data_IF_617924325753
#
_entry.id   IF_617924325753
#
_cell.length_a   1.000
_cell.length_b   1.000
_cell.length_c   1.000
_cell.angle_alpha   90.00
_cell.angle_beta   90.00
_cell.angle_gamma   90.00
#
_symmetry.space_group_name_H-M   'P 1'
#
loop_
_entity.id
_entity.type
_entity.pdbx_description
1 polymer ?
#
# COMPACT_ATOMS: atom_id res chain seq x y z
N UNK A 1 29.51 -2.68 20.87
CA UNK A 1 29.90 -3.89 20.56
C UNK A 1 28.67 -4.75 19.86
N UNK A 2 28.31 -4.85 18.87
CA UNK A 2 27.34 -5.71 18.48
C UNK A 2 28.20 -7.04 18.40
N UNK A 3 27.54 -8.26 19.14
CA UNK A 3 27.66 -9.71 18.70
C UNK A 3 28.18 -10.28 17.48
N UNK A 4 28.02 -9.59 16.77
CA UNK A 4 28.28 -10.45 15.33
C UNK A 4 28.95 -9.54 14.51
N UNK A 5 30.03 -10.21 13.81
CA UNK A 5 31.23 -9.30 13.07
C UNK A 5 30.07 -9.89 11.72
N UNK A 6 29.95 -8.59 11.22
CA UNK A 6 28.91 -8.82 9.71
C UNK A 6 29.83 -8.22 8.76
N UNK A 7 30.56 -7.24 8.71
CA UNK A 7 31.63 -6.99 7.42
C UNK A 7 31.89 -7.89 6.40
N UNK A 8 31.27 -7.87 5.23
CA UNK A 8 31.27 -8.74 4.03
C UNK A 8 30.38 -9.92 3.87
N UNK A 9 29.08 -9.61 4.64
CA UNK A 9 28.10 -10.58 4.63
C UNK A 9 26.93 -9.79 4.43
N UNK A 10 26.06 -10.73 3.45
CA UNK A 10 24.61 -9.97 3.05
C UNK A 10 23.63 -10.00 4.47
N UNK A 11 23.47 -8.43 4.45
CA UNK A 11 22.14 -8.62 5.91
C UNK A 11 21.08 -8.48 5.62
N UNK A 12 20.57 -9.75 5.97
CA UNK A 12 18.95 -9.32 5.69
C UNK A 12 18.00 -8.78 6.74
N UNK A 13 17.59 -7.87 6.45
CA UNK A 13 16.69 -6.96 7.67
C UNK A 13 15.26 -6.96 7.72
N UNK A 14 14.82 -8.09 7.95
CA UNK A 14 13.16 -8.31 8.24
C UNK A 14 12.83 -7.35 8.88
N UNK A 15 11.91 -6.23 8.14
CA UNK A 15 11.16 -4.77 8.47
C UNK A 15 10.04 -5.43 8.94
N UNK A 16 9.77 -6.04 10.21
CA UNK A 16 8.05 -6.04 10.64
C UNK A 16 7.58 -4.98 10.90
N UNK A 17 6.35 -4.68 9.87
CA UNK A 17 5.75 -3.74 10.37
C UNK A 17 4.66 -4.03 10.57
N UNK A 18 4.30 -3.42 12.22
CA UNK A 18 3.21 -3.82 12.83
C UNK A 18 2.28 -3.29 12.56
N UNK A 19 1.41 -4.42 11.47
CA UNK A 19 0.30 -4.53 11.73
C UNK A 19 -0.24 -5.30 12.35
N UNK A 20 0.06 -5.20 13.85
CA UNK A 20 -0.35 -5.82 15.00
C UNK A 20 -1.87 -5.76 15.88
N UNK A 21 -2.65 -5.41 15.20
CA UNK A 21 -4.59 -5.66 15.55
C UNK A 21 -5.03 -5.71 14.74
N UNK A 22 -6.06 -6.80 15.53
CA UNK A 22 -7.22 -6.90 14.57
C UNK A 22 -8.06 -6.20 14.41
N UNK A 23 -8.33 -5.46 13.02
CA UNK A 23 -9.49 -4.25 12.71
C UNK A 23 -8.57 -3.10 12.05
N UNK A 24 -7.04 -3.09 11.45
CA UNK A 24 -6.61 -2.38 10.36
C UNK A 24 -6.74 -2.74 9.16
N UNK A 25 -8.04 -2.27 8.13
CA UNK A 25 -7.98 -1.05 8.01
C UNK A 25 -8.55 -0.03 8.75
N UNK A 26 -7.69 0.75 8.71
CA UNK A 26 -8.07 2.53 9.56
C UNK A 26 -9.48 2.76 8.68
N UNK A 27 -9.83 2.34 7.73
CA UNK A 27 -10.91 2.89 7.08
C UNK A 27 -12.13 2.38 7.38
N UNK A 28 -12.77 3.15 7.99
CA UNK A 28 -14.74 2.99 7.92
C UNK A 28 -15.12 2.50 6.62
N UNK A 29 -15.62 1.62 5.90
CA UNK A 29 -16.20 1.59 4.60
C UNK A 29 -17.15 1.83 4.47
N UNK A 30 -17.10 3.14 3.66
CA UNK A 30 -18.32 3.92 3.18
C UNK A 30 -19.52 3.24 2.47
N UNK A 31 -20.77 3.34 2.02
CA UNK A 31 -21.49 3.03 0.95
C UNK A 31 -21.10 4.49 -0.50
N UNK A 32 -20.72 3.91 -1.39
CA UNK A 32 -20.63 4.89 -2.62
C UNK A 32 -21.55 6.02 -2.51
N UNK A 33 -22.83 5.43 -2.17
CA UNK A 33 -23.92 6.63 -2.31
C UNK A 33 -23.72 7.54 -1.18
N UNK A 34 -22.69 7.76 0.03
CA UNK A 34 -22.37 8.78 0.65
C UNK A 34 -21.38 9.14 0.34
N UNK A 35 -20.81 8.87 -0.93
CA UNK A 35 -19.46 9.70 -1.86
C UNK A 35 -19.83 10.92 -1.98
N UNK A 36 -19.89 12.11 -1.29
CA UNK A 36 -19.72 13.73 -1.80
C UNK A 36 -18.41 14.11 -1.77
N UNK A 37 -18.39 15.75 -1.97
CA UNK A 37 -17.23 16.34 -1.82
C UNK A 37 -16.15 16.00 -0.57
N UNK A 38 -17.35 15.79 0.67
CA UNK A 38 -16.79 15.55 1.91
C UNK A 38 -17.77 14.55 2.56
N UNK A 39 -16.97 13.56 3.08
CA UNK A 39 -17.63 12.48 3.52
C UNK A 39 -17.40 12.81 4.95
N UNK A 40 -18.61 12.64 5.88
CA UNK A 40 -18.27 12.90 7.18
C UNK A 40 -18.76 11.44 8.07
N UNK A 41 -17.25 11.03 8.98
CA UNK A 41 -16.95 9.63 9.55
C UNK A 41 -17.06 10.21 11.33
N UNK A 42 -18.24 9.90 12.27
CA UNK A 42 -17.33 10.07 13.61
C UNK A 42 -17.31 11.41 13.73
N UNK A 43 -18.23 12.48 12.73
CA UNK A 43 -17.71 13.26 13.52
C UNK A 43 -16.69 14.08 12.66
N UNK A 44 -15.63 13.49 11.90
CA UNK A 44 -14.25 14.17 11.46
C UNK A 44 -14.48 13.95 9.60
N UNK A 45 -14.65 14.84 9.00
CA UNK A 45 -14.24 15.24 7.42
C UNK A 45 -13.38 14.50 6.65
N UNK A 46 -13.76 13.60 5.46
CA UNK A 46 -12.84 12.90 4.68
C UNK A 46 -13.29 13.19 3.43
N UNK A 47 -11.96 13.48 2.32
CA UNK A 47 -11.58 14.04 1.08
C UNK A 47 -11.98 12.28 0.31
N UNK A 48 -12.64 11.92 -0.58
CA UNK A 48 -11.95 10.85 -1.21
C UNK A 48 -11.68 11.17 -2.02
N UNK A 49 -9.97 10.72 -1.89
CA UNK A 49 -9.03 10.90 -3.36
C UNK A 49 -9.02 9.63 -3.85
N UNK A 50 -9.21 10.24 -5.28
CA UNK A 50 -9.22 8.84 -6.53
C UNK A 50 -7.99 9.33 -7.45
N UNK A 51 -6.79 9.94 -7.09
CA UNK A 51 -5.59 9.99 -7.42
C UNK A 51 -4.65 8.56 -7.92
N UNK A 52 -4.76 8.00 -6.88
CA UNK A 52 -4.02 6.81 -6.78
C UNK A 52 -4.67 5.73 -7.66
N UNK A 53 -6.20 5.68 -7.70
CA UNK A 53 -6.79 4.63 -8.56
C UNK A 53 -6.76 5.33 -9.56
N UNK A 54 -6.60 6.49 -10.05
CA UNK A 54 -6.67 6.94 -11.53
C UNK A 54 -5.10 6.95 -12.41
N UNK A 55 -4.00 6.58 -11.30
CA UNK A 55 -2.72 6.34 -11.29
C UNK A 55 -2.41 5.29 -11.74
N UNK A 56 -3.16 4.02 -11.28
CA UNK A 56 -2.87 2.34 -11.48
C UNK A 56 -2.57 1.79 -12.62
N UNK A 57 -3.41 2.25 -13.99
CA UNK A 57 -2.95 1.70 -15.26
C UNK A 57 -1.59 2.37 -16.29
N UNK A 58 -1.21 3.62 -15.15
CA UNK A 58 -0.16 4.20 -15.91
C UNK A 58 1.11 3.41 -14.84
N UNK A 59 0.73 3.50 -13.81
CA UNK A 59 2.06 2.56 -13.46
C UNK A 59 2.00 1.07 -13.81
N UNK A 60 1.22 0.40 -13.81
CA UNK A 60 0.72 -0.73 -14.33
C UNK A 60 1.42 -0.91 -15.96
N UNK A 61 1.30 0.10 -16.56
CA UNK A 61 2.29 0.02 -18.09
C UNK A 61 3.58 0.11 -17.79
N UNK A 62 4.26 1.18 -17.14
CA UNK A 62 4.99 1.42 -16.63
C UNK A 62 6.09 0.39 -16.09
N UNK A 63 5.48 -0.38 -15.20
CA UNK A 63 5.77 -1.70 -15.07
C UNK A 63 6.18 -2.64 -15.57
N UNK A 64 5.62 -2.96 -16.65
CA UNK A 64 5.05 -3.97 -17.84
C UNK A 64 6.16 -3.28 -19.03
N UNK A 65 6.94 -1.89 -19.09
CA UNK A 65 7.60 -2.11 -20.07
C UNK A 65 8.94 -1.92 -19.43
N UNK A 66 9.58 -1.99 -18.03
CA UNK A 66 10.53 -1.66 -16.98
C UNK A 66 11.09 -3.07 -16.77
N UNK A 67 10.09 -4.10 -16.19
CA UNK A 67 10.39 -5.49 -16.09
C UNK A 67 9.80 -6.39 -16.78
N UNK A 68 8.87 -6.04 -17.69
CA UNK A 68 8.24 -7.12 -18.98
C UNK A 68 7.32 -7.98 -18.08
N UNK A 69 6.25 -8.69 -19.08
CA UNK A 69 5.57 -9.69 -18.85
C UNK A 69 5.59 -10.79 -17.71
N UNK A 70 6.60 -10.67 -17.57
CA UNK A 70 6.66 -11.85 -16.19
C UNK A 70 6.40 -11.89 -14.83
N UNK A 71 6.15 -10.63 -14.44
CA UNK A 71 5.81 -9.97 -13.44
C UNK A 71 4.60 -10.55 -13.11
N UNK A 72 3.73 -10.18 -14.70
CA UNK A 72 2.09 -10.12 -14.74
C UNK A 72 1.69 -11.74 -14.18
N UNK A 73 2.66 -12.32 -13.81
CA UNK A 73 1.83 -13.91 -13.11
C UNK A 73 1.80 -14.09 -11.94
N UNK A 74 2.63 -13.01 -10.92
CA UNK A 74 2.87 -13.17 -9.85
C UNK A 74 2.01 -12.39 -9.09
N UNK A 75 0.63 -11.55 -9.83
CA UNK A 75 -0.40 -10.72 -8.90
C UNK A 75 -1.79 -11.61 -9.05
N UNK A 76 -1.67 -12.83 -9.41
CA UNK A 76 -2.96 -13.71 -9.87
C UNK A 76 -3.22 -14.99 -8.37
#
# INVERSE_FOLDING_TARGET
>A
KTQHKTEGKIRYYHYHNTITTREEPCSQFVRQSMRNNVTWVGGTPYVYDATMKALAPSIKKFESELMGSELASIQQ
#
